data_IF_492020810139
#
_entry.id   IF_492020810139
#
_cell.length_a   1.000
_cell.length_b   1.000
_cell.length_c   1.000
_cell.angle_alpha   90.00
_cell.angle_beta   90.00
_cell.angle_gamma   90.00
#
_symmetry.space_group_name_H-M   'P 1'
#
loop_
_entity.id
_entity.type
_entity.pdbx_description
1 polymer ?
#
# COMPACT_ATOMS: atom_id res chain seq x y z
N UNK A 1 -39.34 -5.30 42.14
CA UNK A 1 -39.85 -6.67 42.08
C UNK A 1 -38.67 -7.51 41.42
N UNK A 2 -37.99 -8.33 41.77
CA UNK A 2 -36.59 -8.63 40.81
C UNK A 2 -36.77 -9.94 40.09
N UNK A 3 -35.85 -9.86 39.21
CA UNK A 3 -36.22 -10.70 38.12
C UNK A 3 -35.94 -12.34 38.19
N UNK A 4 -36.40 -12.92 37.28
CA UNK A 4 -37.02 -14.49 37.16
C UNK A 4 -36.44 -14.49 35.90
N UNK A 5 -35.37 -14.64 35.38
CA UNK A 5 -34.67 -14.92 34.41
C UNK A 5 -35.12 -16.39 33.61
N UNK A 6 -34.60 -16.47 32.81
CA UNK A 6 -34.94 -18.19 31.74
C UNK A 6 -34.54 -19.18 32.17
N UNK A 7 -33.70 -19.66 33.92
CA UNK A 7 -33.68 -20.11 34.47
C UNK A 7 -34.93 -20.89 35.63
N UNK A 8 -35.56 -19.94 35.34
CA UNK A 8 -36.90 -19.83 35.90
C UNK A 8 -37.71 -20.70 34.79
N UNK A 9 -37.63 -20.86 33.70
CA UNK A 9 -38.46 -21.42 32.92
C UNK A 9 -37.95 -22.81 32.29
N UNK A 10 -36.63 -23.13 32.43
CA UNK A 10 -36.04 -24.10 32.61
C UNK A 10 -36.63 -25.02 33.67
N UNK A 11 -36.44 -25.22 34.56
CA UNK A 11 -37.07 -25.93 36.03
C UNK A 11 -38.61 -26.61 35.76
N UNK A 12 -39.24 -25.56 35.30
CA UNK A 12 -40.75 -25.60 35.13
C UNK A 12 -40.79 -26.78 33.87
N UNK A 13 -40.30 -27.15 32.93
CA UNK A 13 -40.32 -28.29 31.99
C UNK A 13 -39.21 -29.20 32.21
N UNK A 14 -39.49 -29.28 33.33
CA UNK A 14 -38.52 -30.48 33.84
C UNK A 14 -39.56 -31.71 35.35
N UNK A 15 -40.93 -30.48 35.11
CA UNK A 15 -41.84 -31.66 36.49
C UNK A 15 -42.67 -31.66 35.60
N UNK A 16 -43.22 -32.07 34.58
CA UNK A 16 -44.73 -32.77 34.39
C UNK A 16 -44.66 -33.77 33.72
N UNK A 17 -45.25 -34.72 33.69
CA UNK A 17 -44.65 -36.50 33.57
C UNK A 17 -45.66 -36.76 32.69
N UNK A 18 -45.40 -37.85 31.70
CA UNK A 18 -46.00 -38.53 30.83
C UNK A 18 -47.27 -37.75 29.56
N UNK A 19 -45.99 -38.17 28.46
CA UNK A 19 -46.16 -38.96 27.33
C UNK A 19 -45.18 -38.57 25.92
N UNK A 20 -44.67 -39.79 26.19
CA UNK A 20 -44.24 -40.34 24.13
C UNK A 20 -43.75 -39.70 23.14
N UNK A 21 -42.66 -39.26 23.16
CA UNK A 21 -41.56 -38.43 22.13
C UNK A 21 -40.47 -39.66 22.34
N UNK A 22 -40.66 -40.28 21.31
CA UNK A 22 -39.37 -41.19 20.60
C UNK A 22 -38.04 -40.75 20.16
N UNK A 23 -37.34 -40.21 21.57
CA UNK A 23 -35.99 -40.21 20.93
C UNK A 23 -35.97 -41.98 21.49
N UNK A 24 -35.07 -42.18 20.21
CA UNK A 24 -34.35 -43.65 20.05
C UNK A 24 -33.70 -43.86 21.82
N UNK A 25 -33.84 -43.92 23.30
CA UNK A 25 -33.19 -43.70 24.29
C UNK A 25 -32.48 -45.62 23.87
N UNK A 26 -31.16 -45.17 23.58
CA UNK A 26 -30.38 -46.45 24.28
C UNK A 26 -30.45 -46.67 25.70
N UNK A 27 -31.55 -47.95 26.12
CA UNK A 27 -31.84 -48.42 27.68
C UNK A 27 -29.91 -47.95 28.00
N UNK A 28 -29.68 -47.51 29.62
CA UNK A 28 -28.18 -47.92 29.66
C UNK A 28 -28.49 -48.72 30.88
N UNK A 29 -27.65 -49.35 31.15
CA UNK A 29 -28.16 -50.82 32.56
C UNK A 29 -26.94 -49.82 33.36
N UNK A 30 -27.78 -49.81 34.57
CA UNK A 30 -26.97 -49.38 35.91
C UNK A 30 -26.39 -50.57 36.28
N UNK A 31 -25.35 -50.70 36.91
CA UNK A 31 -24.25 -51.64 36.71
C UNK A 31 -24.63 -52.76 38.33
N UNK A 32 -25.64 -53.77 37.98
CA UNK A 32 -26.20 -54.61 39.34
C UNK A 32 -26.72 -55.67 38.23
N UNK A 33 -26.50 -56.22 37.26
CA UNK A 33 -26.52 -57.89 36.57
C UNK A 33 -25.18 -58.30 36.02
N UNK A 34 -24.44 -59.49 36.99
CA UNK A 34 -23.82 -60.34 36.60
C UNK A 34 -23.42 -60.89 35.18
N UNK A 35 -22.64 -59.96 34.74
CA UNK A 35 -21.71 -60.10 33.67
C UNK A 35 -20.45 -59.60 33.51
N UNK A 36 -19.16 -60.26 33.06
CA UNK A 36 -17.54 -59.83 32.89
C UNK A 36 -17.57 -58.17 33.43
N UNK A 37 -17.15 -57.92 34.75
CA UNK A 37 -16.45 -56.71 35.13
C UNK A 37 -14.99 -56.62 34.39
N UNK A 38 -14.89 -56.01 32.96
CA UNK A 38 -13.63 -55.74 32.68
C UNK A 38 -13.62 -54.48 33.70
N UNK A 39 -11.82 -54.53 34.24
CA UNK A 39 -11.62 -53.71 34.51
C UNK A 39 -11.22 -52.04 34.65
N UNK A 40 -10.96 -51.14 34.81
CA UNK A 40 -10.90 -49.99 34.26
C UNK A 40 -9.46 -50.14 33.56
N UNK A 41 -8.73 -50.59 34.38
CA UNK A 41 -7.20 -51.00 33.57
C UNK A 41 -7.66 -51.98 32.05
N UNK A 42 -8.64 -52.74 31.54
CA UNK A 42 -9.15 -53.14 30.40
C UNK A 42 -9.12 -52.13 29.59
N UNK A 43 -10.35 -51.61 29.92
CA UNK A 43 -10.94 -50.38 29.49
C UNK A 43 -9.78 -49.52 28.83
N UNK A 44 -9.01 -49.16 29.69
CA UNK A 44 -7.75 -48.02 29.15
C UNK A 44 -7.07 -48.76 28.83
N UNK A 45 -6.31 -50.22 28.66
CA UNK A 45 -5.90 -50.97 27.96
C UNK A 45 -6.05 -50.99 26.30
N UNK A 46 -7.27 -51.52 26.38
CA UNK A 46 -7.97 -51.49 25.09
C UNK A 46 -8.46 -50.30 23.95
N UNK A 47 -8.80 -49.17 24.79
CA UNK A 47 -8.53 -47.51 24.13
C UNK A 47 -7.12 -47.39 23.92
N UNK A 48 -6.43 -47.86 24.90
CA UNK A 48 -4.44 -46.84 24.21
C UNK A 48 -3.93 -48.01 23.40
N UNK A 49 -4.26 -48.89 22.86
CA UNK A 49 -3.85 -49.83 21.60
C UNK A 49 -4.94 -49.78 20.40
N UNK A 50 -6.04 -49.84 20.91
CA UNK A 50 -7.37 -49.98 20.03
C UNK A 50 -8.00 -48.20 19.29
N UNK A 51 -7.55 -47.49 20.11
CA UNK A 51 -7.71 -46.16 19.21
C UNK A 51 -6.56 -45.23 19.72
N UNK A 52 -5.93 -44.67 20.87
CA UNK A 52 -5.21 -44.12 21.01
C UNK A 52 -4.17 -44.51 19.78
N UNK A 53 -3.41 -45.27 19.62
CA UNK A 53 -1.88 -46.32 19.02
C UNK A 53 -2.16 -45.73 17.23
N UNK A 54 -3.70 -46.21 17.20
CA UNK A 54 -3.80 -46.26 15.79
C UNK A 54 -3.99 -45.17 15.07
N UNK A 55 -4.47 -43.82 15.83
CA UNK A 55 -4.79 -42.73 15.55
C UNK A 55 -3.17 -41.99 15.71
N UNK A 56 -2.26 -41.94 17.01
CA UNK A 56 -1.01 -41.42 16.28
C UNK A 56 -0.01 -42.64 15.01
N UNK A 57 -0.48 -43.82 14.79
CA UNK A 57 0.17 -43.96 13.76
C UNK A 57 0.07 -43.45 12.18
N UNK A 58 -1.46 -43.64 12.14
CA UNK A 58 -1.65 -42.69 10.93
C UNK A 58 -1.70 -41.28 11.02
N UNK A 59 -1.08 -40.40 12.36
CA UNK A 59 -0.75 -38.38 12.25
C UNK A 59 0.76 -38.79 11.59
N UNK A 60 1.44 -39.98 12.38
CA UNK A 60 3.11 -39.75 12.21
C UNK A 60 3.31 -40.55 10.90
N UNK A 61 2.79 -41.45 10.23
CA UNK A 61 3.19 -41.96 9.20
C UNK A 61 2.29 -41.86 8.35
N UNK A 62 1.30 -41.36 8.31
CA UNK A 62 0.19 -41.04 7.16
C UNK A 62 1.16 -40.41 5.75
N UNK A 63 1.78 -39.73 6.11
CA UNK A 63 2.15 -39.05 5.00
C UNK A 63 3.47 -39.82 3.81
N UNK A 64 3.56 -41.01 4.44
CA UNK A 64 4.13 -42.03 3.99
C UNK A 64 2.96 -42.77 3.00
N UNK A 65 1.92 -43.13 2.93
CA UNK A 65 1.10 -43.93 2.56
C UNK A 65 0.20 -43.14 1.17
N UNK A 66 1.43 -43.14 -0.07
CA UNK A 66 0.71 -42.44 -1.00
C UNK A 66 -0.26 -43.38 -1.79
N UNK A 67 -0.79 -43.87 -1.39
CA UNK A 67 -2.01 -44.76 -2.03
C UNK A 67 -3.21 -44.73 -1.89
N UNK A 68 -3.68 -43.77 -0.30
CA UNK A 68 -4.61 -43.17 -0.41
C UNK A 68 -4.48 -42.22 0.26
N UNK A 69 -5.29 -40.87 0.33
CA UNK A 69 -5.22 -39.67 0.68
C UNK A 69 -5.57 -39.77 2.01
N UNK A 70 -4.87 -38.76 2.81
CA UNK A 70 -5.20 -38.49 4.29
C UNK A 70 -6.44 -38.30 4.87
N UNK A 71 -7.12 -37.61 3.82
CA UNK A 71 -8.36 -37.00 4.21
C UNK A 71 -9.60 -38.11 4.55
N UNK A 72 -9.36 -39.25 3.39
CA UNK A 72 -10.31 -40.39 3.42
C UNK A 72 -9.51 -41.52 4.37
N UNK A 73 -8.15 -41.82 4.61
CA UNK A 73 -7.61 -43.15 5.25
C UNK A 73 -7.95 -42.68 7.18
N UNK A 74 -7.83 -41.52 7.73
CA UNK A 74 -8.17 -40.76 8.80
C UNK A 74 -9.33 -41.20 8.73
N UNK A 75 -10.96 -41.16 8.40
CA UNK A 75 -12.12 -40.94 9.02
C UNK A 75 -11.97 -42.90 9.20
N UNK A 76 -10.96 -43.83 8.06
CA UNK A 76 -11.80 -44.73 7.78
C UNK A 76 -11.19 -45.40 9.02
N UNK A 77 -9.64 -45.43 9.64
CA UNK A 77 -8.86 -45.98 10.32
C UNK A 77 -9.73 -46.04 11.68
N UNK A 78 -10.26 -44.38 11.97
CA UNK A 78 -10.81 -44.05 13.39
C UNK A 78 -12.40 -44.97 13.18
N UNK A 79 -13.31 -44.93 12.58
CA UNK A 79 -14.43 -45.74 12.25
C UNK A 79 -13.65 -47.40 12.74
N UNK A 80 -12.61 -47.95 12.01
CA UNK A 80 -11.92 -49.59 11.95
C UNK A 80 -11.99 -49.41 13.83
N UNK A 81 -11.34 -48.24 14.05
CA UNK A 81 -10.67 -48.29 15.21
C UNK A 81 -11.90 -48.33 16.12
N UNK A 82 -13.25 -47.72 16.05
CA UNK A 82 -13.88 -47.26 17.05
C UNK A 82 -14.87 -48.60 16.71
N UNK A 83 -14.86 -49.45 15.67
CA UNK A 83 -15.88 -50.63 15.49
C UNK A 83 -15.27 -51.92 16.27
N UNK A 84 -13.41 -51.74 16.17
CA UNK A 84 -12.81 -52.77 16.79
C UNK A 84 -12.52 -52.95 18.50
N UNK A 85 -12.69 -51.26 19.16
CA UNK A 85 -13.16 -51.40 20.60
C UNK A 85 -14.37 -51.89 20.65
N UNK A 86 -15.28 -50.86 19.87
CA UNK A 86 -17.12 -51.79 20.27
C UNK A 86 -16.88 -52.66 20.62
N UNK A 87 -16.24 -54.04 19.71
CA UNK A 87 -16.02 -55.56 19.70
C UNK A 87 -15.46 -55.80 20.91
N UNK A 88 -14.29 -55.39 20.99
CA UNK A 88 -13.27 -56.05 22.13
C UNK A 88 -13.83 -56.12 23.34
N UNK A 89 -14.65 -54.54 23.87
CA UNK A 89 -15.35 -54.12 25.28
C UNK A 89 -16.45 -55.26 25.34
N UNK A 90 -17.09 -55.44 24.43
CA UNK A 90 -18.60 -56.28 24.42
C UNK A 90 -19.50 -55.23 24.40
N UNK A 91 -19.33 -54.14 24.19
CA UNK A 91 -20.06 -52.97 24.44
C UNK A 91 -21.55 -53.41 24.26
N UNK A 92 -22.04 -54.26 23.58
CA UNK A 92 -23.69 -55.04 23.43
C UNK A 92 -24.19 -53.99 22.62
N UNK A 93 -25.34 -54.39 22.31
CA UNK A 93 -26.19 -53.37 20.99
C UNK A 93 -26.98 -52.66 22.06
N UNK A 94 -26.93 -51.68 21.35
CA UNK A 94 -28.02 -50.56 22.24
C UNK A 94 -29.35 -51.05 22.24
N UNK A 95 -30.64 -50.95 22.88
CA UNK A 95 -31.95 -51.37 23.00
C UNK A 95 -32.44 -50.93 21.50
N UNK A 96 -32.49 -49.92 20.76
CA UNK A 96 -33.09 -49.59 19.36
C UNK A 96 -32.89 -50.46 18.03
N UNK A 97 -31.18 -51.56 18.55
CA UNK A 97 -30.95 -52.39 17.42
C UNK A 97 -31.49 -53.95 18.06
N UNK A 98 -32.17 -54.22 19.16
CA UNK A 98 -32.45 -55.19 19.63
C UNK A 98 -31.48 -55.56 20.43
N UNK A 99 -30.39 -54.95 20.95
CA UNK A 99 -29.93 -55.64 22.51
C UNK A 99 -30.23 -55.04 23.92
N UNK A 100 -29.28 -55.56 24.99
CA UNK A 100 -29.80 -55.84 26.29
C UNK A 100 -29.35 -54.21 26.88
N UNK A 101 -29.02 -53.20 26.13
CA UNK A 101 -28.47 -51.90 26.55
C UNK A 101 -26.73 -51.79 26.54
N UNK A 102 -26.48 -50.83 26.67
CA UNK A 102 -24.88 -49.96 26.67
C UNK A 102 -24.90 -50.17 28.02
N UNK A 103 -23.26 -50.75 28.32
CA UNK A 103 -22.26 -50.49 29.79
C UNK A 103 -22.24 -48.64 29.79
N UNK A 104 -22.66 -48.25 30.36
CA UNK A 104 -22.44 -46.62 30.59
C UNK A 104 -21.14 -46.77 31.14
N UNK A 105 -20.52 -47.25 31.68
CA UNK A 105 -18.85 -46.86 32.05
C UNK A 105 -18.24 -47.13 30.94
N UNK A 106 -18.35 -48.35 30.15
CA UNK A 106 -17.93 -48.34 29.10
C UNK A 106 -17.98 -47.13 27.63
N UNK A 107 -19.11 -47.22 27.85
CA UNK A 107 -19.62 -45.74 26.70
C UNK A 107 -19.30 -44.57 27.09
N UNK A 108 -19.13 -44.21 28.16
CA UNK A 108 -18.97 -42.96 28.43
C UNK A 108 -17.07 -42.91 28.40
N UNK A 109 -16.34 -43.92 28.53
CA UNK A 109 -14.39 -43.73 28.45
C UNK A 109 -14.48 -43.52 26.78
N UNK A 110 -15.01 -44.57 25.37
CA UNK A 110 -15.06 -44.50 24.53
C UNK A 110 -15.46 -43.25 24.14
N UNK A 111 -16.95 -42.85 24.57
CA UNK A 111 -17.15 -41.71 23.32
C UNK A 111 -16.00 -40.46 24.07
N UNK A 112 -16.03 -40.58 25.76
CA UNK A 112 -14.58 -39.37 25.92
C UNK A 112 -13.68 -39.54 25.38
N UNK A 113 -13.34 -40.77 25.03
CA UNK A 113 -11.52 -40.87 24.13
C UNK A 113 -11.85 -40.10 22.91
N UNK A 114 -13.13 -40.80 21.73
CA UNK A 114 -13.17 -40.48 20.66
C UNK A 114 -13.50 -38.65 20.31
N UNK A 115 -14.60 -38.07 21.58
CA UNK A 115 -13.93 -36.90 21.58
C UNK A 115 -12.74 -36.04 21.87
N UNK A 116 -11.93 -36.58 22.48
CA UNK A 116 -10.60 -35.72 22.73
C UNK A 116 -10.20 -35.92 21.72
N UNK A 117 -9.62 -37.26 21.11
CA UNK A 117 -8.97 -37.44 19.56
C UNK A 117 -9.58 -37.00 18.82
N UNK A 118 -10.79 -36.02 18.42
CA UNK A 118 -11.06 -35.15 17.38
C UNK A 118 -11.04 -33.62 17.86
N UNK A 119 -11.52 -33.18 19.21
CA UNK A 119 -11.67 -32.48 19.38
C UNK A 119 -10.35 -31.69 20.05
N UNK A 120 -9.24 -31.95 20.46
CA UNK A 120 -7.41 -31.65 20.81
C UNK A 120 -7.53 -31.00 19.41
N UNK A 121 -7.32 -32.07 17.94
CA UNK A 121 -6.69 -31.53 16.86
C UNK A 121 -7.69 -30.41 16.28
N UNK A 122 -8.97 -30.32 16.59
CA UNK A 122 -9.49 -29.06 16.13
C UNK A 122 -9.25 -28.17 16.68
N UNK A 123 -9.11 -28.12 18.45
CA UNK A 123 -8.88 -27.05 19.10
C UNK A 123 -7.45 -26.23 18.91
N UNK A 124 -6.46 -27.01 18.50
CA UNK A 124 -5.02 -27.19 18.14
C UNK A 124 -5.17 -26.08 17.12
N UNK A 125 -5.59 -27.28 15.96
CA UNK A 125 -5.75 -25.78 14.67
C UNK A 125 -6.49 -24.54 14.78
N UNK A 126 -7.79 -24.56 15.77
CA UNK A 126 -8.07 -23.50 15.89
C UNK A 126 -7.06 -22.06 16.50
N UNK A 127 -6.12 -22.66 17.16
CA UNK A 127 -5.42 -21.50 18.17
C UNK A 127 -3.96 -21.48 17.72
N UNK A 128 -3.67 -22.49 16.83
CA UNK A 128 -2.48 -22.55 16.37
C UNK A 128 -2.07 -21.60 14.89
N UNK A 129 -3.62 -21.77 13.75
CA UNK A 129 -3.79 -21.26 12.64
C UNK A 129 -4.26 -19.43 13.18
N UNK A 130 -3.30 -18.39 12.87
CA UNK A 130 -3.82 -17.27 13.11
C UNK A 130 -4.15 -16.63 12.28
N UNK A 131 -5.28 -15.80 11.87
CA UNK A 131 -5.66 -14.74 11.40
C UNK A 131 -4.86 -13.97 10.79
N UNK A 132 -4.80 -13.88 9.19
CA UNK A 132 -4.04 -13.33 8.32
C UNK A 132 -4.80 -11.89 8.18
N UNK A 133 -3.91 -10.82 8.43
CA UNK A 133 -4.27 -9.10 7.90
C UNK A 133 -3.11 -8.26 7.21
N UNK A 134 -4.09 -7.54 6.67
CA UNK A 134 -2.83 -6.90 5.91
C UNK A 134 -2.60 -5.54 7.04
N UNK A 135 -1.03 -5.35 7.55
CA UNK A 135 -0.45 -4.94 7.77
C UNK A 135 -0.59 -3.35 7.76
N UNK A 136 0.33 -3.29 6.71
CA UNK A 136 0.57 -1.96 6.19
C UNK A 136 1.15 -1.87 4.67
N UNK A 137 0.85 -0.63 4.15
CA UNK A 137 1.01 -0.45 2.25
C UNK A 137 1.85 1.08 2.31
N UNK A 138 3.36 0.96 2.06
CA UNK A 138 3.77 2.22 2.02
C UNK A 138 5.35 2.08 0.69
N UNK A 139 5.07 3.38 0.32
CA UNK A 139 6.57 3.60 -0.87
C UNK A 139 7.31 3.62 0.25
N UNK A 140 8.68 3.69 -0.43
CA UNK A 140 9.64 3.85 -0.43
C UNK A 140 9.99 5.35 -0.54
N UNK A 141 10.67 6.22 0.67
CA UNK A 141 11.38 7.84 0.37
C UNK A 141 11.54 7.99 -1.11
N UNK A 142 11.60 7.59 -2.28
CA UNK A 142 11.68 8.01 -3.41
C UNK A 142 10.62 7.29 -4.49
N UNK A 143 9.56 6.70 -3.56
CA UNK A 143 7.88 6.16 -4.79
C UNK A 143 8.43 5.64 -5.58
N UNK A 144 9.48 4.57 -5.98
CA UNK A 144 10.06 3.86 -6.56
C UNK A 144 9.32 2.29 -6.38
N UNK A 145 9.49 1.77 -5.00
CA UNK A 145 8.90 0.34 -4.55
C UNK A 145 7.93 0.37 -3.29
N UNK A 146 7.14 -0.25 -3.92
CA UNK A 146 5.74 -0.42 -2.87
C UNK A 146 5.81 -1.37 -1.97
N UNK A 147 5.98 -1.16 -0.54
CA UNK A 147 6.41 -2.29 0.42
C UNK A 147 4.59 -2.71 0.93
N UNK A 148 4.39 -3.77 1.17
CA UNK A 148 3.27 -4.18 0.96
C UNK A 148 3.36 -5.35 2.20
N UNK A 149 3.10 -4.77 3.57
CA UNK A 149 3.52 -5.75 4.78
C UNK A 149 1.85 -6.40 5.31
N UNK A 150 2.11 -7.79 5.69
CA UNK A 150 0.82 -8.84 6.17
C UNK A 150 1.16 -9.41 7.27
N UNK A 151 0.07 -9.59 8.19
CA UNK A 151 0.46 -9.79 9.50
C UNK A 151 -0.13 -11.19 9.60
N UNK A 152 0.00 -11.77 10.56
CA UNK A 152 -0.49 -13.50 11.00
C UNK A 152 -0.44 -13.24 12.67
N UNK A 153 -1.72 -13.60 13.06
CA UNK A 153 -2.34 -14.04 14.40
C UNK A 153 -1.73 -15.31 15.02
N UNK A 154 -0.70 -15.90 15.02
CA UNK A 154 -0.03 -17.03 15.21
C UNK A 154 0.08 -18.27 13.79
N UNK A 155 0.92 -18.85 13.98
CA UNK A 155 1.54 -19.77 13.06
C UNK A 155 2.36 -19.14 12.53
N UNK A 156 3.31 -19.66 11.05
CA UNK A 156 4.38 -19.18 10.66
C UNK A 156 4.42 -20.35 9.37
N UNK A 157 4.83 -19.40 8.19
CA UNK A 157 4.65 -20.44 6.52
C UNK A 157 4.72 -18.83 5.63
N UNK A 158 4.91 -20.24 4.34
CA UNK A 158 5.10 -19.20 3.19
C UNK A 158 3.43 -19.21 2.52
N UNK A 159 3.25 -18.09 2.17
CA UNK A 159 1.89 -18.02 1.73
C UNK A 159 1.85 -17.15 -0.04
N UNK A 160 1.15 -17.44 -0.61
CA UNK A 160 0.58 -17.04 -1.51
C UNK A 160 -0.03 -15.35 -1.88
N UNK A 161 -0.01 -14.54 -2.51
CA UNK A 161 -0.32 -13.62 -2.70
C UNK A 161 -0.76 -13.15 -4.14
N UNK A 162 -2.07 -12.92 -4.44
CA UNK A 162 -2.48 -12.26 -6.15
C UNK A 162 -2.97 -10.94 -5.96
N UNK A 163 -1.79 -9.97 -6.44
CA UNK A 163 -2.11 -8.74 -6.04
C UNK A 163 -2.53 -8.23 -7.14
N UNK A 164 -3.44 -7.15 -7.68
CA UNK A 164 -4.37 -6.53 -8.61
C UNK A 164 -4.38 -4.97 -8.27
N UNK A 165 -3.62 -4.14 -9.73
CA UNK A 165 -3.50 -2.64 -9.21
C UNK A 165 -4.69 -2.20 -10.50
N UNK A 166 -5.66 -1.26 -10.12
CA UNK A 166 -6.18 -0.51 -11.05
C UNK A 166 -5.61 1.32 -11.02
N UNK A 167 -6.35 1.51 -12.16
CA UNK A 167 -5.88 3.20 -12.08
C UNK A 167 -7.09 3.48 -12.77
N UNK A 168 -8.25 4.56 -12.01
CA UNK A 168 -9.35 4.72 -12.67
C UNK A 168 -10.48 3.42 -13.08
N UNK A 169 -10.18 2.79 -11.89
CA UNK A 169 -11.22 1.16 -12.18
C UNK A 169 -10.90 0.60 -12.91
N UNK A 170 -9.65 0.57 -14.14
CA UNK A 170 -9.57 -0.11 -15.08
C UNK A 170 -8.01 -0.81 -14.14
N UNK A 171 -7.97 -2.45 -14.55
CA UNK A 171 -6.76 -2.94 -14.38
C UNK A 171 -5.57 -3.07 -15.11
N UNK A 172 -4.56 -2.74 -14.57
CA UNK A 172 -3.17 -2.01 -14.81
C UNK A 172 -2.26 -3.39 -14.51
N UNK A 173 -2.43 -3.78 -13.55
CA UNK A 173 -1.28 -5.18 -13.00
C UNK A 173 -2.04 -6.03 -12.51
N UNK A 174 -1.34 -7.15 -12.52
CA UNK A 174 -1.75 -8.54 -11.81
C UNK A 174 -0.57 -9.73 -11.88
N UNK A 175 -0.64 -10.03 -10.43
CA UNK A 175 0.08 -11.09 -10.26
C UNK A 175 -0.03 -11.79 -9.08
N UNK A 176 1.09 -13.11 -9.01
CA UNK A 176 0.82 -14.01 -7.59
C UNK A 176 2.46 -13.64 -7.34
N UNK A 177 2.43 -13.54 -6.06
CA UNK A 177 3.68 -12.97 -5.47
C UNK A 177 3.70 -14.01 -4.08
N UNK A 178 4.81 -14.52 -3.99
CA UNK A 178 4.86 -15.58 -2.78
C UNK A 178 5.85 -14.88 -1.86
N UNK A 179 5.82 -15.13 -0.60
CA UNK A 179 6.20 -14.04 0.70
C UNK A 179 6.06 -15.28 1.85
N UNK A 180 6.79 -15.17 2.66
CA UNK A 180 7.16 -16.16 4.06
C UNK A 180 6.62 -14.68 4.83
N UNK A 181 5.93 -15.14 6.12
CA UNK A 181 5.90 -14.59 7.36
C UNK A 181 6.76 -15.24 8.64
N UNK A 182 7.91 -14.31 8.73
CA UNK A 182 9.02 -14.64 8.92
C UNK A 182 10.31 -13.55 9.75
N UNK A 183 8.98 -11.94 9.88
CA UNK A 183 9.76 -11.21 10.69
C UNK A 183 8.81 -11.04 12.05
N UNK A 184 9.39 -10.23 12.82
CA UNK A 184 8.73 -10.03 13.71
C UNK A 184 8.53 -8.69 14.18
N UNK A 185 7.95 -8.00 15.03
CA UNK A 185 7.84 -6.49 15.51
C UNK A 185 6.65 -6.16 16.63
N UNK A 186 6.96 -4.94 17.48
CA UNK A 186 6.33 -4.59 18.30
C UNK A 186 4.82 -4.58 18.31
N UNK A 187 4.23 -5.38 17.27
CA UNK A 187 2.35 -5.26 16.92
C UNK A 187 2.46 -7.18 16.46
N UNK A 188 3.62 -7.73 16.31
CA UNK A 188 3.66 -9.66 15.60
C UNK A 188 4.41 -9.91 14.63
N UNK A 189 3.99 -11.07 14.50
CA UNK A 189 4.92 -11.55 13.32
C UNK A 189 4.46 -11.33 12.24
N UNK A 190 5.02 -10.55 11.06
CA UNK A 190 4.98 -10.45 9.72
C UNK A 190 5.42 -10.84 8.91
N UNK A 191 4.74 -10.66 6.96
CA UNK A 191 5.30 -11.05 5.97
C UNK A 191 5.70 -9.50 5.21
N UNK A 192 6.42 -9.35 4.15
CA UNK A 192 6.20 -8.40 3.55
C UNK A 192 7.01 -8.77 1.86
N UNK A 193 6.21 -7.89 0.78
CA UNK A 193 6.75 -8.02 -0.51
C UNK A 193 7.27 -6.57 -1.06
N UNK A 194 7.78 -6.96 -1.78
CA UNK A 194 7.96 -5.19 -2.45
C UNK A 194 7.90 -5.35 -4.02
N UNK A 195 6.61 -4.46 -4.31
CA UNK A 195 6.39 -4.37 -5.72
C UNK A 195 6.96 -3.13 -6.51
N UNK A 196 7.69 -2.95 -7.89
CA UNK A 196 8.67 -1.79 -8.36
C UNK A 196 7.20 -0.82 -8.65
N UNK A 197 7.23 0.71 -8.55
CA UNK A 197 6.19 1.14 -8.78
C UNK A 197 6.11 1.68 -10.33
N UNK A 198 7.36 1.22 -11.32
CA UNK A 198 7.20 0.80 -12.76
C UNK A 198 6.29 -0.23 -13.29
N UNK A 199 6.68 -1.52 -12.75
CA UNK A 199 5.76 -2.40 -13.10
C UNK A 199 4.05 -2.34 -13.12
N UNK A 200 3.43 -1.48 -12.17
CA UNK A 200 2.26 -1.06 -12.97
C UNK A 200 1.97 0.50 -12.54
N UNK A 201 3.11 1.57 -12.95
CA UNK A 201 3.02 2.71 -13.17
C UNK A 201 2.27 2.58 -14.51
N UNK A 202 1.19 3.58 -14.59
CA UNK A 202 0.66 3.53 -16.22
C UNK A 202 0.30 5.07 -16.87
N UNK A 203 0.48 6.03 -16.02
CA UNK A 203 0.28 7.48 -15.89
C UNK A 203 0.15 8.02 -14.73
N UNK A 204 0.12 9.46 -14.48
CA UNK A 204 -0.39 10.26 -13.46
C UNK A 204 -1.71 9.74 -12.60
N UNK A 205 -1.93 9.57 -11.18
CA UNK A 205 -2.91 9.37 -10.39
C UNK A 205 -3.72 10.68 -10.16
N UNK A 206 -3.34 11.76 -10.23
CA UNK A 206 -3.59 13.05 -10.31
C UNK A 206 -4.19 13.80 -11.44
N UNK A 207 -5.49 14.70 -11.61
CA UNK A 207 -5.96 14.98 -10.33
C UNK A 207 -7.23 13.97 -10.10
N UNK A 208 -7.57 13.04 -10.85
CA UNK A 208 -9.03 12.09 -11.38
C UNK A 208 -8.48 10.56 -11.94
N UNK A 209 -7.91 10.26 -11.93
CA UNK A 209 -7.51 8.56 -12.19
C UNK A 209 -6.40 8.17 -10.98
N UNK A 210 -7.08 7.96 -9.65
CA UNK A 210 -6.76 7.13 -8.64
C UNK A 210 -6.27 5.70 -8.43
N UNK A 211 -5.12 5.29 -7.95
CA UNK A 211 -4.54 4.05 -7.75
C UNK A 211 -5.04 3.14 -6.85
N UNK A 212 -5.74 1.77 -7.19
CA UNK A 212 -6.43 0.99 -6.06
C UNK A 212 -5.84 -0.10 -6.26
N UNK A 213 -5.42 -1.08 -5.04
CA UNK A 213 -4.72 -2.62 -5.03
C UNK A 213 -5.78 -3.15 -4.24
N UNK A 214 -6.27 -4.26 -4.93
CA UNK A 214 -7.22 -5.30 -4.39
C UNK A 214 -5.77 -6.83 -4.27
N UNK A 215 -6.37 -6.98 -2.92
CA UNK A 215 -5.19 -8.16 -2.62
C UNK A 215 -5.68 -9.33 -1.83
N UNK A 216 -5.32 -10.53 -2.84
CA UNK A 216 -6.08 -11.97 -2.24
C UNK A 216 -5.38 -13.03 -1.87
N UNK A 217 -4.95 -13.35 -0.75
CA UNK A 217 -4.43 -14.17 0.37
C UNK A 217 -4.72 -15.76 0.06
N UNK A 218 -3.66 -16.61 -0.33
CA UNK A 218 -3.71 -18.19 0.01
C UNK A 218 -5.40 -18.60 -0.86
N UNK A 219 -5.03 -17.99 -2.22
CA UNK A 219 -6.93 -18.42 -2.56
C UNK A 219 -7.83 -18.27 -2.53
N UNK A 220 -8.15 -17.19 -1.66
CA UNK A 220 -9.71 -16.67 -1.09
C UNK A 220 -9.97 -16.53 0.74
N UNK A 221 -8.42 -17.11 1.22
CA UNK A 221 -8.93 -16.96 2.64
C UNK A 221 -9.02 -16.03 3.77
N UNK A 222 -8.23 -14.79 2.73
CA UNK A 222 -8.50 -13.38 3.17
C UNK A 222 -7.75 -12.52 1.76
N UNK A 223 -9.18 -11.98 1.89
CA UNK A 223 -9.65 -11.06 0.70
C UNK A 223 -9.73 -9.33 1.39
N UNK A 224 -8.72 -8.51 0.85
CA UNK A 224 -8.73 -6.70 0.91
C UNK A 224 -8.85 -6.17 -0.44
N UNK A 225 -10.02 -5.12 -0.17
CA UNK A 225 -10.42 -4.66 -1.39
C UNK A 225 -10.25 -3.07 -1.52
N UNK A 226 -10.01 -2.31 -2.43
CA UNK A 226 -9.99 -1.18 -2.78
C UNK A 226 -8.84 -0.50 -2.18
N UNK A 227 -8.06 -0.39 -1.80
CA UNK A 227 -6.87 -0.12 -1.26
C UNK A 227 -6.04 1.19 -2.03
N UNK A 228 -6.73 2.42 -1.53
CA UNK A 228 -6.10 3.41 -2.18
C UNK A 228 -4.51 3.89 -1.89
N UNK A 229 -4.01 3.82 -3.08
CA UNK A 229 -2.74 4.39 -2.88
C UNK A 229 -2.36 5.71 -2.47
N UNK A 230 -1.22 6.31 -2.73
CA UNK A 230 -0.56 7.73 -2.70
C UNK A 230 -0.82 8.54 -4.12
N UNK A 231 -1.78 8.76 -4.34
CA UNK A 231 -1.78 9.85 -5.59
C UNK A 231 -0.67 10.74 -5.79
N UNK A 232 0.43 11.25 -4.78
CA UNK A 232 1.51 11.75 -5.03
C UNK A 232 1.97 11.86 -5.71
N UNK A 233 2.57 10.30 -4.93
CA UNK A 233 3.77 9.19 -5.40
C UNK A 233 3.63 8.96 -6.60
N UNK A 234 2.28 8.54 -6.89
CA UNK A 234 2.05 8.13 -8.42
C UNK A 234 1.37 9.22 -9.34
N UNK A 235 1.90 10.57 -9.30
CA UNK A 235 1.98 11.73 -10.37
C UNK A 235 3.22 11.86 -10.62
N UNK A 236 3.85 11.61 -11.31
CA UNK A 236 5.43 11.73 -11.87
C UNK A 236 5.18 12.37 -13.71
N UNK A 237 3.94 12.15 -14.67
CA UNK A 237 4.26 12.87 -15.94
C UNK A 237 3.93 14.47 -15.87
N UNK A 238 4.69 15.23 -16.59
CA UNK A 238 4.11 16.56 -16.66
C UNK A 238 2.97 16.64 -17.61
N UNK A 239 1.96 17.82 -16.98
CA UNK A 239 1.21 17.83 -18.22
C UNK A 239 0.48 19.40 -18.27
N UNK A 240 1.30 20.22 -17.68
CA UNK A 240 1.20 21.36 -17.55
C UNK A 240 2.81 22.34 -17.46
N UNK A 241 2.96 23.39 -17.98
CA UNK A 241 4.11 24.52 -17.98
C UNK A 241 3.72 25.81 -18.17
N UNK A 242 3.84 26.45 -17.12
CA UNK A 242 3.68 28.12 -17.00
C UNK A 242 4.82 29.14 -17.07
N UNK A 243 5.21 30.34 -17.56
CA UNK A 243 6.54 30.82 -17.61
C UNK A 243 6.44 32.30 -17.28
N UNK A 244 7.01 32.49 -16.22
CA UNK A 244 7.01 34.26 -15.71
C UNK A 244 8.62 34.90 -15.34
N UNK A 245 8.49 35.97 -16.21
CA UNK A 245 9.26 37.10 -16.34
C UNK A 245 9.40 38.36 -15.53
N UNK A 246 10.20 38.50 -14.27
CA UNK A 246 9.49 39.77 -13.32
C UNK A 246 11.15 40.52 -13.85
N UNK A 247 10.60 42.02 -13.84
CA UNK A 247 12.15 42.71 -13.83
C UNK A 247 12.42 43.14 -12.57
N UNK A 248 13.92 43.16 -12.61
CA UNK A 248 14.46 43.96 -11.76
C UNK A 248 14.70 45.49 -11.74
N UNK A 249 14.05 46.25 -10.89
CA UNK A 249 13.96 47.59 -11.06
C UNK A 249 15.30 48.68 -10.44
N UNK A 250 15.93 49.63 -10.57
CA UNK A 250 16.67 49.93 -9.81
C UNK A 250 16.16 51.67 -10.22
N UNK A 251 16.66 52.28 -9.00
CA UNK A 251 16.88 53.79 -9.21
C UNK A 251 18.52 54.52 -9.03
N UNK A 252 19.29 53.80 -8.99
CA UNK A 252 20.78 53.67 -8.58
C UNK A 252 21.20 54.23 -10.00
N UNK A 253 21.80 55.60 -10.10
CA UNK A 253 22.38 56.70 -10.98
C UNK A 253 23.60 55.60 -11.80
N UNK A 254 24.52 54.53 -10.56
CA UNK A 254 25.24 53.82 -11.50
C UNK A 254 24.76 53.07 -12.36
N UNK A 255 23.36 52.32 -12.26
CA UNK A 255 23.18 51.14 -13.17
C UNK A 255 21.82 52.09 -13.87
N UNK A 256 21.76 52.95 -13.84
CA UNK A 256 20.30 53.41 -14.87
C UNK A 256 21.01 55.01 -15.63
N UNK A 257 22.11 55.33 -15.47
CA UNK A 257 22.73 56.40 -15.68
C UNK A 257 21.71 57.66 -15.61
N UNK A 258 21.15 58.05 -16.87
CA UNK A 258 20.18 59.13 -16.95
C UNK A 258 19.22 59.18 -16.57
N UNK A 259 18.72 58.01 -16.81
CA UNK A 259 17.12 57.27 -16.28
C UNK A 259 16.79 57.92 -15.23
N UNK A 260 15.38 58.03 -14.32
CA UNK A 260 15.12 58.04 -12.90
C UNK A 260 15.02 56.73 -12.60
N UNK A 261 14.69 56.13 -13.30
CA UNK A 261 14.87 54.31 -13.20
C UNK A 261 14.37 52.97 -13.99
N UNK A 262 15.33 52.04 -13.99
CA UNK A 262 15.66 51.02 -15.25
C UNK A 262 15.96 50.21 -14.82
N UNK A 263 15.40 48.90 -15.56
CA UNK A 263 15.29 47.33 -15.43
C UNK A 263 16.98 47.16 -15.31
N UNK A 264 17.65 46.77 -14.11
CA UNK A 264 18.62 46.35 -14.08
C UNK A 264 19.30 44.77 -14.47
N UNK A 265 17.59 44.00 -14.75
CA UNK A 265 18.00 42.63 -14.74
C UNK A 265 16.34 42.22 -14.73
N UNK A 266 16.34 41.17 -14.93
CA UNK A 266 15.53 40.03 -15.18
C UNK A 266 15.52 38.22 -13.78
N UNK A 267 14.38 38.34 -13.19
CA UNK A 267 14.07 37.29 -12.66
C UNK A 267 13.02 36.45 -13.33
N UNK A 268 13.61 35.41 -14.14
CA UNK A 268 12.75 33.61 -14.75
C UNK A 268 12.20 33.16 -13.95
N UNK A 269 10.84 32.23 -14.03
CA UNK A 269 10.68 31.40 -13.27
C UNK A 269 9.89 30.74 -14.50
N UNK A 270 10.05 29.37 -13.99
CA UNK A 270 9.16 28.23 -14.56
C UNK A 270 8.34 27.65 -13.76
N UNK A 271 7.39 27.17 -13.98
CA UNK A 271 6.57 26.63 -13.04
C UNK A 271 6.32 25.26 -13.90
N UNK A 272 6.32 24.58 -13.51
CA UNK A 272 6.29 22.68 -14.30
C UNK A 272 5.68 22.08 -13.51
N UNK A 273 4.53 21.06 -13.58
CA UNK A 273 4.15 20.14 -13.28
C UNK A 273 2.83 19.65 -13.14
N UNK A 274 1.78 19.27 -13.02
CA UNK A 274 0.49 19.14 -13.35
C UNK A 274 -0.64 19.72 -13.22
N UNK A 275 -1.03 19.82 -14.55
CA UNK A 275 -2.58 20.95 -14.71
C UNK A 275 -3.19 20.57 -13.25
N UNK A 276 -3.93 22.23 -13.14
CA UNK A 276 -4.37 22.50 -11.95
C UNK A 276 -5.70 22.96 -12.76
N UNK A 277 -7.00 23.37 -11.63
CA UNK A 277 -8.03 24.35 -11.89
C UNK A 277 -7.45 25.90 -12.02
N UNK A 278 -6.05 26.36 -11.36
CA UNK A 278 -5.53 27.59 -11.77
C UNK A 278 -4.40 27.83 -12.98
N UNK A 279 -3.93 29.16 -13.23
CA UNK A 279 -3.16 28.67 -14.21
C UNK A 279 -1.41 28.50 -13.57
N UNK A 280 -1.09 27.84 -12.55
CA UNK A 280 -0.28 27.37 -11.48
C UNK A 280 -0.40 26.21 -11.79
N UNK A 281 0.77 25.30 -12.65
CA UNK A 281 0.40 23.67 -12.52
C UNK A 281 0.88 23.52 -10.53
N UNK A 282 0.25 21.96 -10.18
CA UNK A 282 0.66 21.24 -9.16
C UNK A 282 2.18 20.63 -9.25
N UNK A 283 2.76 20.61 -7.66
CA UNK A 283 3.81 20.36 -8.12
C UNK A 283 3.91 18.84 -8.37
N UNK A 284 5.37 18.27 -8.36
CA UNK A 284 5.18 16.94 -8.53
C UNK A 284 6.26 16.63 -8.52
N UNK A 285 6.84 16.36 -6.79
CA UNK A 285 8.29 15.95 -5.86
C UNK A 285 8.71 14.50 -6.43
N UNK A 286 7.92 13.70 -7.23
CA UNK A 286 8.29 12.71 -7.87
C UNK A 286 8.67 12.19 -9.44
N UNK A 287 8.50 13.34 -10.13
CA UNK A 287 8.63 13.68 -11.36
C UNK A 287 10.12 13.93 -12.19
N UNK A 288 10.85 13.19 -12.98
CA UNK A 288 11.82 13.37 -13.70
C UNK A 288 11.51 14.23 -14.65
N UNK A 289 12.34 15.10 -15.69
CA UNK A 289 12.16 15.90 -16.07
C UNK A 289 13.68 16.83 -16.84
N UNK A 290 13.43 17.40 -17.85
CA UNK A 290 14.58 18.35 -18.41
C UNK A 290 13.64 19.53 -19.15
N UNK A 291 14.22 20.80 -18.58
CA UNK A 291 13.50 21.85 -19.33
C UNK A 291 14.58 22.55 -19.65
N UNK A 292 14.37 24.04 -21.27
CA UNK A 292 15.26 24.64 -21.17
C UNK A 292 14.32 25.90 -21.38
N UNK A 293 14.90 27.44 -21.03
CA UNK A 293 14.02 28.49 -20.95
C UNK A 293 14.82 29.13 -22.04
N UNK A 294 13.96 29.93 -22.99
CA UNK A 294 14.87 31.24 -23.83
C UNK A 294 14.25 32.15 -23.83
N UNK A 295 14.35 33.51 -23.52
CA UNK A 295 14.17 34.45 -23.75
C UNK A 295 14.86 35.28 -25.08
N UNK A 296 13.25 35.92 -25.91
CA UNK A 296 13.99 36.32 -27.14
C UNK A 296 13.08 37.55 -27.36
N UNK A 297 14.21 38.37 -27.74
CA UNK A 297 13.50 39.76 -28.85
C UNK A 297 13.10 39.44 -29.57
N UNK A 298 11.50 40.58 -30.21
CA UNK A 298 11.37 40.51 -31.31
C UNK A 298 11.12 39.00 -32.10
N UNK A 299 11.29 38.16 -31.64
CA UNK A 299 10.70 36.38 -31.86
C UNK A 299 11.66 35.67 -32.51
N UNK A 300 12.95 36.90 -32.68
CA UNK A 300 14.52 36.31 -33.23
C UNK A 300 15.39 36.24 -32.77
N UNK A 301 15.60 37.51 -31.77
CA UNK A 301 17.15 37.91 -31.61
C UNK A 301 17.20 37.10 -29.90
N UNK A 302 18.03 36.45 -29.57
CA UNK A 302 18.32 35.63 -28.36
C UNK A 302 18.67 36.74 -27.10
N UNK A 303 17.90 37.15 -26.51
CA UNK A 303 18.58 37.76 -25.20
C UNK A 303 18.99 36.93 -24.05
N UNK A 304 18.47 35.76 -23.76
CA UNK A 304 19.10 34.99 -22.87
C UNK A 304 18.74 33.87 -23.15
N UNK A 305 19.67 32.80 -23.03
CA UNK A 305 19.59 31.60 -23.18
C UNK A 305 19.61 30.70 -21.81
N UNK A 306 19.31 30.04 -21.50
CA UNK A 306 19.22 29.76 -19.93
C UNK A 306 19.44 28.30 -20.19
N UNK A 307 20.55 28.01 -19.18
CA UNK A 307 21.39 26.23 -19.60
C UNK A 307 20.46 25.54 -19.63
N UNK A 308 20.01 24.20 -19.35
CA UNK A 308 19.44 23.27 -19.52
C UNK A 308 19.03 22.69 -18.30
N UNK A 309 18.15 22.84 -17.60
CA UNK A 309 17.88 22.27 -15.99
C UNK A 309 17.15 20.89 -15.85
N UNK A 310 17.65 20.42 -15.63
CA UNK A 310 17.41 19.02 -15.19
C UNK A 310 17.37 18.33 -14.03
N UNK A 311 15.75 17.95 -13.60
CA UNK A 311 15.72 17.73 -12.32
C UNK A 311 15.26 16.41 -12.36
N UNK A 312 15.72 15.74 -10.88
CA UNK A 312 15.65 14.54 -10.86
C UNK A 312 14.60 14.36 -9.41
N UNK A 313 13.26 13.70 -9.10
CA UNK A 313 12.08 13.37 -8.31
C UNK A 313 12.81 12.37 -7.12
N UNK A 314 11.88 12.32 -6.08
CA UNK A 314 12.10 11.30 -5.42
C UNK A 314 13.16 11.59 -4.02
N UNK A 315 14.07 12.60 -4.15
CA UNK A 315 14.70 12.85 -2.78
C UNK A 315 13.64 13.05 -1.46
N UNK A 316 14.14 12.56 -0.57
CA UNK A 316 13.33 12.79 0.79
C UNK A 316 14.15 13.36 1.78
N UNK A 317 13.31 14.41 2.73
CA UNK A 317 14.01 14.91 4.06
C UNK A 317 12.72 15.11 4.89
N UNK A 318 12.87 15.43 6.05
CA UNK A 318 12.32 15.69 7.29
C UNK A 318 10.81 16.27 7.00
N UNK A 319 10.65 17.00 6.03
CA UNK A 319 9.72 17.73 5.79
C UNK A 319 8.89 17.38 4.61
N UNK A 320 9.65 16.21 4.11
CA UNK A 320 8.71 15.69 2.86
C UNK A 320 9.63 15.60 1.58
N UNK A 321 9.13 14.84 0.78
CA UNK A 321 9.59 14.54 -0.75
C UNK A 321 9.60 15.67 -1.83
N UNK A 322 10.78 15.98 -2.37
CA UNK A 322 11.21 17.08 -3.37
C UNK A 322 12.30 16.07 -4.53
N UNK A 323 12.35 17.40 -5.63
CA UNK A 323 13.17 16.68 -6.50
C UNK A 323 14.60 17.97 -6.39
N UNK A 324 15.49 17.35 -7.29
CA UNK A 324 16.84 18.11 -7.56
C UNK A 324 16.70 18.43 -8.82
N UNK A 325 17.04 19.91 -8.68
CA UNK A 325 17.59 20.32 -10.04
C UNK A 325 18.75 20.66 -10.10
N UNK A 326 19.18 20.70 -11.23
CA UNK A 326 20.83 20.29 -11.31
C UNK A 326 20.97 21.32 -13.06
N UNK A 327 21.75 22.56 -13.76
CA UNK A 327 22.15 22.89 -14.91
C UNK A 327 23.60 23.55 -14.21
N UNK A 328 23.90 23.86 -16.04
CA UNK A 328 25.63 24.54 -15.86
C UNK A 328 25.52 25.76 -15.36
N UNK A 329 26.36 26.19 -14.44
CA UNK A 329 26.45 27.64 -13.76
C UNK A 329 26.89 28.32 -14.69
N UNK A 330 27.62 28.09 -16.00
CA UNK A 330 28.12 28.84 -16.83
C UNK A 330 29.57 29.73 -16.16
N UNK A 331 30.22 29.30 -14.85
CA UNK A 331 30.98 30.11 -13.95
C UNK A 331 30.68 30.60 -12.77
N UNK A 332 29.14 30.85 -12.92
CA UNK A 332 28.22 31.77 -11.65
C UNK A 332 27.37 32.93 -12.38
N UNK A 333 27.43 32.65 -13.49
CA UNK A 333 26.57 33.57 -14.55
C UNK A 333 24.94 33.43 -14.10
N UNK A 334 25.10 31.77 -14.01
CA UNK A 334 23.40 31.33 -13.61
C UNK A 334 23.43 30.49 -11.86
N UNK A 335 24.12 31.03 -11.09
CA UNK A 335 24.11 30.84 -9.99
C UNK A 335 25.10 29.83 -9.75
N UNK A 336 24.17 28.73 -8.60
CA UNK A 336 24.91 27.63 -7.92
C UNK A 336 24.61 26.48 -9.01
N UNK A 337 24.20 26.48 -10.01
CA UNK A 337 23.88 24.73 -10.72
C UNK A 337 23.38 23.85 -10.24
N UNK A 338 22.18 24.55 -8.69
CA UNK A 338 21.79 23.29 -8.68
C UNK A 338 20.99 24.37 -7.53
N UNK A 339 19.64 23.33 -7.53
CA UNK A 339 18.23 23.82 -6.33
C UNK A 339 17.69 22.39 -5.70
N UNK A 340 17.68 22.50 -4.22
CA UNK A 340 16.62 21.96 -3.62
C UNK A 340 15.31 22.33 -3.65
N UNK A 341 14.63 21.25 -2.86
CA UNK A 341 12.99 21.78 -2.91
C UNK A 341 12.06 21.76 -3.77
N UNK A 342 12.53 21.06 -5.02
CA UNK A 342 11.48 21.25 -6.21
C UNK A 342 9.92 20.74 -5.79
N UNK A 343 8.85 21.11 -6.30
CA UNK A 343 7.80 20.14 -5.68
C UNK A 343 7.78 20.42 -4.10
N UNK A 344 8.32 20.67 -3.33
CA UNK A 344 8.14 21.17 -1.29
C UNK A 344 7.29 21.99 -1.57
N UNK A 345 7.24 23.15 -2.41
CA UNK A 345 6.72 24.26 -1.64
C UNK A 345 5.86 25.16 -2.93
N UNK A 346 5.76 24.05 -3.85
CA UNK A 346 5.07 24.53 -5.33
C UNK A 346 5.60 24.14 -6.73
N UNK A 347 4.99 24.19 -7.25
CA UNK A 347 5.97 23.64 -9.07
C UNK A 347 6.99 25.05 -9.52
N UNK A 348 7.13 26.01 -8.77
CA UNK A 348 7.77 26.98 -9.16
C UNK A 348 9.23 26.73 -9.02
N UNK A 349 10.53 26.59 -10.30
CA UNK A 349 11.51 26.71 -10.35
C UNK A 349 11.97 27.88 -10.59
N UNK A 350 12.46 29.16 -9.41
CA UNK A 350 13.23 30.28 -9.96
C UNK A 350 14.55 30.20 -10.91
N UNK A 351 14.80 30.02 -12.01
CA UNK A 351 15.39 30.32 -12.50
C UNK A 351 17.24 31.14 -11.89
N UNK A 352 18.11 30.93 -11.62
CA UNK A 352 18.63 31.66 -10.76
C UNK A 352 19.87 33.01 -11.71
N UNK A 353 19.75 34.09 -11.45
CA UNK A 353 21.32 34.61 -12.39
C UNK A 353 22.55 34.60 -11.16
N UNK A 354 23.78 36.00 -11.69
CA UNK A 354 24.68 36.09 -10.60
C UNK A 354 24.12 37.31 -9.64
N UNK A 355 23.35 38.43 -9.73
CA UNK A 355 23.51 39.11 -8.27
C UNK A 355 21.59 38.88 -7.88
N UNK A 356 22.28 39.20 -6.51
CA UNK A 356 21.16 39.21 -5.75
C UNK A 356 20.29 40.86 -5.72
N UNK A 357 18.93 40.72 -5.62
CA UNK A 357 18.52 41.89 -5.79
C UNK A 357 16.95 41.85 -4.74
N UNK A 358 17.27 42.74 -3.72
CA UNK A 358 16.07 42.59 -2.17
C UNK A 358 14.72 43.22 -3.03
N UNK A 359 14.50 43.47 -3.75
CA UNK A 359 13.18 44.26 -4.34
C UNK A 359 12.69 43.59 -5.20
N UNK A 360 13.05 42.26 -5.55
CA UNK A 360 12.13 41.08 -6.15
C UNK A 360 11.82 40.57 -5.27
N UNK A 361 12.26 40.32 -4.13
CA UNK A 361 12.48 39.83 -2.64
C UNK A 361 13.62 39.07 -2.56
N UNK A 362 13.47 39.21 -0.92
CA UNK A 362 15.10 38.75 -0.13
C UNK A 362 15.16 37.16 -0.49
N UNK A 363 16.78 37.58 -1.46
CA UNK A 363 17.32 35.88 -1.67
C UNK A 363 16.91 36.07 -3.31
N UNK A 364 15.98 36.76 -4.05
CA UNK A 364 15.99 36.67 -4.85
C UNK A 364 17.27 36.65 -5.92
N UNK A 365 18.02 35.96 -6.77
CA UNK A 365 18.89 35.98 -8.12
C UNK A 365 18.72 36.06 -9.04
N UNK A 366 18.78 37.32 -9.61
CA UNK A 366 18.48 37.60 -11.26
C UNK A 366 19.73 37.30 -12.02
N UNK A 367 19.08 37.61 -13.55
CA UNK A 367 20.10 37.63 -14.52
C UNK A 367 20.37 39.13 -14.92
N UNK A 368 21.74 39.87 -14.37
CA UNK A 368 21.34 41.05 -15.11
C UNK A 368 21.75 41.53 -16.25
N UNK A 369 21.35 42.61 -16.39
CA UNK A 369 20.98 43.25 -18.06
C UNK A 369 21.94 43.55 -18.86
N UNK A 370 23.64 43.66 -17.85
CA UNK A 370 24.95 43.38 -18.31
C UNK A 370 25.08 41.52 -18.92
N UNK A 371 24.88 40.66 -18.62
CA UNK A 371 24.75 39.27 -19.11
C UNK A 371 23.88 39.19 -20.00
N UNK A 372 22.77 39.81 -20.60
CA UNK A 372 21.81 39.84 -21.91
C UNK A 372 22.62 40.32 -23.23
N UNK A 373 22.51 39.39 -24.04
CA UNK A 373 22.84 39.57 -25.26
C UNK A 373 22.10 40.49 -26.31
N UNK A 374 21.18 40.33 -26.10
CA UNK A 374 20.66 41.82 -26.13
C UNK A 374 19.24 42.27 -25.44
N UNK A 375 19.38 43.87 -25.41
CA UNK A 375 18.72 44.49 -24.17
C UNK A 375 17.87 45.38 -24.53
N UNK A 376 17.77 45.58 -25.90
CA UNK A 376 16.97 46.78 -26.89
C UNK A 376 15.44 46.50 -25.99
N UNK A 377 15.05 47.32 -26.27
CA UNK A 377 12.94 47.70 -26.30
C UNK A 377 12.80 47.54 -27.44
N UNK A 378 11.66 46.32 -26.88
CA UNK A 378 10.53 45.79 -27.85
C UNK A 378 10.06 44.70 -27.06
N UNK A 379 9.67 43.42 -27.74
CA UNK A 379 8.68 42.65 -27.46
C UNK A 379 9.30 41.67 -27.29
N UNK A 380 9.60 40.75 -26.22
CA UNK A 380 9.97 40.05 -25.27
C UNK A 380 9.48 38.62 -25.04
N UNK A 381 9.89 37.78 -25.17
CA UNK A 381 9.04 36.24 -25.84
C UNK A 381 9.76 35.34 -24.75
N UNK A 382 9.19 35.14 -23.95
CA UNK A 382 9.56 33.96 -22.80
C UNK A 382 9.03 32.54 -22.95
N UNK A 383 9.81 31.55 -23.48
CA UNK A 383 9.77 30.36 -23.62
C UNK A 383 10.32 29.00 -22.87
N UNK A 384 9.33 28.33 -22.54
CA UNK A 384 9.94 27.28 -21.46
C UNK A 384 9.28 26.01 -22.40
N UNK A 385 10.38 25.06 -22.57
CA UNK A 385 10.39 23.47 -23.32
C UNK A 385 10.60 22.68 -22.20
N UNK A 386 9.77 21.51 -22.00
CA UNK A 386 9.60 20.58 -20.96
C UNK A 386 9.85 19.28 -21.65
N UNK A 387 10.62 18.81 -21.40
CA UNK A 387 10.37 17.18 -21.52
C UNK A 387 10.44 15.79 -20.68
N UNK A 388 9.31 14.90 -20.35
CA UNK A 388 10.15 14.15 -19.86
C UNK A 388 10.32 12.64 -19.73
N UNK A 389 10.83 12.34 -20.96
CA UNK A 389 10.97 11.54 -22.02
C UNK A 389 9.64 10.90 -22.44
N UNK A 390 8.69 11.23 -22.19
CA UNK A 390 6.96 10.42 -23.14
C UNK A 390 6.59 11.87 -23.89
N UNK A 391 6.59 13.05 -23.42
CA UNK A 391 6.03 14.20 -23.76
C UNK A 391 6.94 15.14 -23.79
N UNK A 392 6.68 16.21 -24.47
CA UNK A 392 7.01 17.51 -24.50
C UNK A 392 6.19 18.73 -24.80
N UNK A 393 6.35 19.61 -23.55
CA UNK A 393 5.39 20.53 -23.93
C UNK A 393 5.71 22.40 -23.44
N UNK A 394 5.29 23.07 -23.96
CA UNK A 394 5.86 23.61 -24.35
C UNK A 394 4.93 25.19 -23.86
N UNK A 395 5.23 26.57 -22.67
CA UNK A 395 4.39 27.35 -22.58
C UNK A 395 5.15 28.70 -23.33
N UNK A 396 4.49 29.68 -23.71
CA UNK A 396 5.26 31.06 -23.66
C UNK A 396 4.61 31.89 -23.11
N UNK A 397 5.49 33.62 -22.34
CA UNK A 397 4.57 34.49 -22.29
C UNK A 397 5.68 35.81 -22.58
N UNK A 398 4.86 36.66 -22.89
CA UNK A 398 5.26 37.80 -23.92
C UNK A 398 5.47 39.10 -22.72
N UNK A 399 6.20 40.12 -22.91
CA UNK A 399 6.03 41.35 -22.39
C UNK A 399 6.87 42.66 -23.20
N UNK A 400 6.32 43.56 -23.18
CA UNK A 400 6.83 44.63 -23.33
C UNK A 400 7.61 45.43 -22.48
N UNK A 401 8.98 45.82 -23.52
CA UNK A 401 9.68 46.63 -22.33
C UNK A 401 10.11 47.66 -23.04
N UNK A 402 10.08 48.89 -22.79
CA UNK A 402 9.89 49.94 -23.49
C UNK A 402 10.63 50.96 -22.41
N UNK A 403 10.38 52.90 -22.70
CA UNK A 403 10.78 53.94 -22.02
C UNK A 403 9.62 54.39 -22.26
N UNK A 404 8.86 55.14 -20.65
CA UNK A 404 8.37 55.94 -21.08
C UNK A 404 8.77 57.69 -20.95
N UNK A 405 7.85 58.49 -20.83
CA UNK A 405 8.63 59.69 -21.60
C UNK A 405 8.84 60.50 -20.67
N UNK A 406 8.82 60.27 -19.01
CA UNK A 406 9.26 60.32 -17.63
C UNK A 406 11.00 59.76 -17.38
N UNK A 407 11.42 59.50 -18.50
CA UNK A 407 12.60 58.54 -17.84
C UNK A 407 12.67 57.77 -17.32
N UNK A 408 12.02 56.67 -17.21
CA UNK A 408 11.64 55.68 -16.43
C UNK A 408 11.36 54.36 -17.50
N UNK A 409 11.59 53.08 -17.41
CA UNK A 409 11.67 51.66 -17.90
C UNK A 409 10.73 51.35 -17.57
N UNK A 410 9.95 50.79 -18.28
CA UNK A 410 8.55 49.64 -18.17
C UNK A 410 8.70 48.20 -18.80
N UNK A 411 8.37 47.14 -17.88
CA UNK A 411 8.01 45.62 -18.48
C UNK A 411 6.98 45.27 -17.89
N UNK A 412 6.05 45.18 -19.26
CA UNK A 412 4.81 45.23 -19.08
C UNK A 412 4.31 43.46 -19.48
N UNK A 413 3.63 42.73 -19.19
CA UNK A 413 3.34 41.70 -19.42
C UNK A 413 1.78 41.73 -20.09
N UNK A 414 2.18 41.06 -21.47
CA UNK A 414 1.06 41.23 -22.15
C UNK A 414 0.32 39.96 -22.93
N UNK A 415 -0.38 39.99 -23.51
CA UNK A 415 -1.13 39.02 -24.32
C UNK A 415 -0.04 37.81 -25.88
N UNK A 416 0.30 38.65 -26.34
CA UNK A 416 1.44 38.60 -27.61
C UNK A 416 2.10 39.20 -28.13
N UNK A 417 3.40 39.09 -28.78
CA UNK A 417 4.16 39.85 -29.66
C UNK A 417 3.41 39.55 -30.98
#
# INVERSE_FOLDING_TARGET
MTDGGLLGKAINQKSDDGSSSSLVAATIISDDSGSNKSSLKDIAMTLSYGAIAPFFIVMWFGIYLDFISLTILSPLIMIASLVFVWWKLNMGLPVFAGGDGLDLKKSFAIFGTYIILLGIPFLLATLLVGDISLGDVEFSDDGDELEIKIRQNGGSGNHDAFVTFYRGGSEVFSNDIQFDIDRSDGLGDYGSFVISTSDFYSGNALPNSEYTMDLNIDNGDTVVKGIVLDSLVLSRDVTSVYSSAKPSMSEDSDDCGSMNRCVSGISLSAFIGISSSDSIPGALPYADYTFTTTLSLDGNDIAIEYPTVTVEGGSSSSIGSFGLATWDSMGGQYGGGTMSNIGLYGSEISLMGSESNIEIGEGNIVIPKSDWSESDYGCYTLSVSVNDGTNEIDHESFYIYDESESSEESWTNVNGC
#
